data_IF_283060025908
#
_entry.id   IF_283060025908
#
_cell.length_a   1.000
_cell.length_b   1.000
_cell.length_c   1.000
_cell.angle_alpha   90.00
_cell.angle_beta   90.00
_cell.angle_gamma   90.00
#
_symmetry.space_group_name_H-M   'P 1'
#
loop_
_entity.id
_entity.type
_entity.pdbx_description
1 polymer ?
#
# COMPACT_ATOMS: atom_id res chain seq x y z
N UNK A 1 -3.77 31.14 25.03
CA UNK A 1 -4.02 32.03 26.15
C UNK A 1 -3.62 33.33 26.15
N UNK A 2 -3.32 34.15 27.01
CA UNK A 2 -2.56 35.26 27.32
C UNK A 2 -2.50 34.82 29.45
N UNK A 3 -1.74 35.17 29.92
CA UNK A 3 -1.56 35.41 31.18
C UNK A 3 -2.71 35.62 31.96
N UNK A 4 -3.62 35.78 31.54
CA UNK A 4 -5.32 36.23 32.55
C UNK A 4 -5.97 34.97 32.35
N UNK A 5 -5.19 34.28 31.07
CA UNK A 5 -6.42 33.40 30.55
C UNK A 5 -7.48 33.57 29.82
N UNK A 6 -7.23 34.50 29.28
CA UNK A 6 -7.73 34.82 28.20
C UNK A 6 -7.37 33.80 26.80
N UNK A 7 -8.61 33.09 26.03
CA UNK A 7 -8.42 32.60 24.46
C UNK A 7 -7.92 33.73 23.91
N UNK A 8 -7.09 33.46 23.34
CA UNK A 8 -6.34 34.18 22.22
C UNK A 8 -6.53 34.10 20.35
N UNK A 9 -6.35 32.64 21.10
CA UNK A 9 -6.49 31.69 19.50
C UNK A 9 -7.02 30.34 20.07
N UNK A 10 -8.26 29.86 19.10
CA UNK A 10 -8.62 28.13 19.91
C UNK A 10 -8.75 27.66 18.29
N UNK A 11 -7.87 27.05 17.86
CA UNK A 11 -7.77 26.10 16.89
C UNK A 11 -9.18 25.24 16.67
N UNK A 12 -9.73 25.15 15.87
CA UNK A 12 -10.90 24.38 15.48
C UNK A 12 -10.50 23.67 14.18
N UNK A 13 -10.79 22.16 13.89
CA UNK A 13 -10.19 21.52 12.87
C UNK A 13 -11.52 21.44 11.81
N UNK A 14 -11.96 22.39 11.11
CA UNK A 14 -12.33 22.14 10.07
C UNK A 14 -12.13 20.93 9.46
N UNK A 15 -13.23 20.02 8.93
CA UNK A 15 -12.94 18.97 8.37
C UNK A 15 -14.02 18.65 6.72
N UNK A 16 -13.05 18.51 6.15
CA UNK A 16 -13.58 18.66 4.75
C UNK A 16 -13.67 17.24 3.92
N UNK A 17 -14.74 16.18 3.16
CA UNK A 17 -14.33 15.24 2.80
C UNK A 17 -13.83 15.44 1.63
N UNK A 18 -13.15 14.83 0.73
CA UNK A 18 -12.19 15.25 0.21
C UNK A 18 -12.47 14.28 -1.28
N UNK A 19 -12.31 12.84 -0.60
CA UNK A 19 -12.55 11.41 -1.62
C UNK A 19 -13.46 10.54 -0.53
N UNK A 20 -14.52 9.75 -1.38
CA UNK A 20 -15.52 9.32 -0.83
C UNK A 20 -14.86 7.76 -0.19
N UNK A 21 -15.57 7.88 0.68
CA UNK A 21 -14.93 6.42 1.74
C UNK A 21 -14.68 4.82 1.29
N UNK A 22 -15.07 4.76 0.04
CA UNK A 22 -14.99 3.42 -0.68
C UNK A 22 -13.47 3.63 -1.06
N UNK A 23 -13.41 4.63 -1.78
CA UNK A 23 -12.47 4.89 -3.23
C UNK A 23 -10.69 5.12 -1.69
N UNK A 24 -11.11 5.40 -0.55
CA UNK A 24 -10.37 5.80 -0.01
C UNK A 24 -9.77 4.64 0.89
N UNK A 25 -10.61 3.87 0.78
CA UNK A 25 -10.30 2.46 1.84
C UNK A 25 -9.87 1.49 0.76
N UNK A 26 -10.45 1.03 -1.04
CA UNK A 26 -9.67 0.65 -1.88
C UNK A 26 -8.32 1.56 -2.16
N UNK A 27 -7.60 2.63 -1.75
CA UNK A 27 -6.47 3.00 -1.95
C UNK A 27 -5.75 2.39 -0.37
N UNK A 28 -6.05 2.68 -0.03
CA UNK A 28 -5.39 1.91 1.67
C UNK A 28 -5.17 0.66 0.88
N UNK A 29 -5.88 -0.11 1.11
CA UNK A 29 -5.81 -1.70 0.49
C UNK A 29 -4.93 -1.99 -0.57
N UNK A 30 -4.68 -0.49 -1.67
CA UNK A 30 -3.76 -0.92 -2.18
C UNK A 30 -2.56 -0.65 -2.06
N UNK A 31 -2.10 0.62 -1.11
CA UNK A 31 -0.76 0.75 -0.43
C UNK A 31 -0.49 -0.41 1.07
N UNK A 32 -1.20 -0.69 1.18
CA UNK A 32 -1.20 -2.22 1.60
C UNK A 32 -0.06 -2.60 1.14
N UNK A 33 -0.49 -3.14 0.16
CA UNK A 33 -0.01 -4.32 -0.81
C UNK A 33 1.41 -3.71 -0.90
N UNK A 34 1.35 -2.59 -1.16
CA UNK A 34 3.03 -1.84 -1.44
C UNK A 34 3.86 -2.53 0.09
N UNK A 35 3.54 -2.52 1.72
CA UNK A 35 4.10 -2.97 2.74
C UNK A 35 4.13 -4.51 2.20
N UNK A 36 2.99 -5.42 2.00
CA UNK A 36 3.30 -6.84 2.58
C UNK A 36 3.35 -7.19 1.16
N UNK A 37 3.58 -6.83 0.32
CA UNK A 37 4.26 -7.97 -1.25
C UNK A 37 5.20 -6.78 -2.27
N UNK A 38 4.93 -5.34 -1.97
CA UNK A 38 5.68 -4.60 -2.49
C UNK A 38 7.03 -4.02 -1.77
N UNK A 39 7.27 -2.70 -2.19
CA UNK A 39 8.60 -2.27 -1.85
C UNK A 39 9.20 -2.03 -0.99
N UNK A 40 8.51 -1.62 0.23
CA UNK A 40 7.77 -1.30 1.23
C UNK A 40 8.21 -2.49 2.89
N UNK A 41 8.43 -3.66 2.41
CA UNK A 41 8.10 -5.08 3.04
C UNK A 41 8.86 -5.15 4.10
N UNK A 42 10.26 -4.30 4.33
CA UNK A 42 10.39 -4.41 5.72
C UNK A 42 9.37 -3.75 6.59
N UNK A 43 8.62 -3.10 6.82
CA UNK A 43 7.98 -2.48 7.24
C UNK A 43 6.94 -3.38 7.83
N UNK A 44 6.50 -4.07 7.23
CA UNK A 44 5.99 -5.53 8.17
C UNK A 44 6.52 -6.01 9.53
N UNK A 45 8.04 -5.55 9.89
CA UNK A 45 8.27 -5.60 11.47
C UNK A 45 7.91 -4.89 12.43
N UNK A 46 6.77 -4.14 11.66
CA UNK A 46 6.50 -2.67 13.08
C UNK A 46 4.86 -4.04 13.37
N UNK A 47 4.73 -5.02 12.91
CA UNK A 47 4.09 -5.96 13.32
C UNK A 47 2.41 -5.71 13.63
N UNK A 48 1.51 -4.48 12.61
CA UNK A 48 0.54 -3.77 12.78
C UNK A 48 -0.13 -3.71 11.36
N UNK A 49 -1.00 -3.53 11.25
CA UNK A 49 -1.95 -3.01 9.77
C UNK A 49 -1.45 -1.45 9.30
N UNK A 50 -0.38 -1.45 8.54
CA UNK A 50 0.25 -0.69 7.75
C UNK A 50 -0.25 -0.32 6.13
N UNK A 51 -0.30 0.97 5.74
CA UNK A 51 -0.61 1.12 4.44
C UNK A 51 0.71 2.44 4.49
N UNK A 52 0.99 2.28 3.18
CA UNK A 52 2.48 3.30 2.61
C UNK A 52 2.67 3.40 1.09
N UNK A 53 4.04 3.94 0.97
CA UNK A 53 4.31 4.44 -0.32
C UNK A 53 5.22 4.83 -0.20
N UNK A 54 6.44 4.22 -1.05
CA UNK A 54 7.83 4.73 -1.41
C UNK A 54 7.84 5.90 -2.52
N UNK A 55 8.59 6.92 -2.41
CA UNK A 55 9.27 7.61 -3.77
C UNK A 55 10.22 7.95 -3.19
N UNK A 56 11.00 8.17 -4.61
CA UNK A 56 12.40 8.36 -4.95
C UNK A 56 12.04 8.66 -6.11
N UNK A 57 12.85 10.34 -6.10
CA UNK A 57 13.31 11.12 -7.82
C UNK A 57 14.49 10.40 -8.91
N UNK A 58 14.49 11.19 -9.60
CA UNK A 58 15.21 10.82 -10.60
C UNK A 58 16.74 11.09 -10.21
N UNK A 59 18.13 10.54 -10.33
CA UNK A 59 19.12 10.95 -9.65
C UNK A 59 19.36 10.58 -8.52
N UNK A 60 18.55 9.97 -7.44
CA UNK A 60 18.64 9.89 -6.16
C UNK A 60 18.73 10.66 -5.45
N UNK A 61 17.84 11.89 -5.68
CA UNK A 61 18.32 13.33 -4.95
C UNK A 61 17.18 13.22 -3.56
N UNK A 62 16.22 12.54 -3.40
CA UNK A 62 15.43 12.25 -2.66
C UNK A 62 14.72 10.96 -2.35
N UNK A 63 14.96 10.75 -1.60
CA UNK A 63 13.61 9.39 -0.61
C UNK A 63 12.91 9.77 0.17
N UNK A 64 11.58 9.32 -0.65
CA UNK A 64 10.50 9.44 0.96
C UNK A 64 9.76 7.97 0.90
N UNK A 65 9.48 8.21 2.52
CA UNK A 65 8.48 7.09 2.56
C UNK A 65 7.59 7.79 3.71
N UNK A 66 6.17 7.40 3.05
CA UNK A 66 4.95 8.04 3.83
C UNK A 66 3.82 6.84 3.97
N UNK A 67 4.11 6.64 5.30
CA UNK A 67 3.23 5.62 5.92
C UNK A 67 2.37 5.76 7.02
N UNK A 68 1.09 5.29 7.40
CA UNK A 68 0.01 4.97 8.55
C UNK A 68 -0.70 3.91 8.44
N UNK A 69 -1.00 4.34 10.07
CA UNK A 69 -2.08 3.28 10.31
C UNK A 69 -3.26 4.00 10.35
N UNK A 70 -4.16 3.43 11.17
CA UNK A 70 -5.36 4.14 11.24
C UNK A 70 -5.38 4.96 11.97
N UNK A 71 -4.70 5.18 13.18
CA UNK A 71 -4.24 6.45 13.90
C UNK A 71 -3.75 7.65 13.58
N UNK A 72 -2.49 7.24 12.97
CA UNK A 72 -1.72 8.45 12.28
C UNK A 72 -0.74 8.43 11.21
N UNK A 73 -0.68 9.52 10.57
CA UNK A 73 -0.09 9.04 9.43
C UNK A 73 1.65 10.10 9.95
N UNK A 74 2.59 9.52 8.93
CA UNK A 74 4.09 9.69 9.25
C UNK A 74 4.65 10.07 7.83
N UNK A 75 5.31 10.74 7.25
CA UNK A 75 6.05 11.07 6.16
C UNK A 75 7.35 11.21 6.43
N UNK A 76 8.51 10.42 5.84
CA UNK A 76 10.22 10.91 6.20
C UNK A 76 10.50 11.11 4.76
N UNK A 77 11.06 12.34 4.50
CA UNK A 77 12.48 12.69 3.50
C UNK A 77 13.47 12.43 3.93
N UNK A 78 14.73 12.03 3.16
CA UNK A 78 15.81 11.92 3.61
C UNK A 78 16.59 12.69 1.88
N UNK A 79 17.00 13.71 1.86
CA UNK A 79 17.83 14.43 0.87
C UNK A 79 19.42 14.91 1.40
N UNK A 80 19.75 15.80 0.94
CA UNK A 80 20.71 17.02 1.21
C UNK A 80 20.13 18.49 0.57
N UNK A 81 20.65 18.84 1.55
CA UNK A 81 20.25 20.83 1.42
C UNK A 81 20.65 21.67 0.31
N UNK A 82 21.61 20.82 -0.56
CA UNK A 82 21.88 21.17 -1.64
C UNK A 82 21.51 19.68 -2.84
N UNK A 83 21.13 20.10 -3.90
CA UNK A 83 20.75 18.99 -4.93
C UNK A 83 21.84 18.60 -4.96
N UNK A 84 21.66 17.01 -4.83
CA UNK A 84 23.23 16.27 -4.31
C UNK A 84 22.68 14.81 -4.70
N UNK A 85 23.41 13.85 -5.41
CA UNK A 85 22.72 12.70 -5.26
C UNK A 85 23.54 11.92 -3.75
N UNK A 86 22.16 11.34 -3.25
CA UNK A 86 22.53 10.66 -2.22
C UNK A 86 23.21 9.24 -2.38
N UNK A 87 23.70 8.62 -3.24
CA UNK A 87 24.51 7.78 -4.00
C UNK A 87 23.31 6.45 -4.09
N UNK A 88 24.06 5.52 -4.97
CA UNK A 88 23.47 4.29 -5.71
C UNK A 88 22.39 3.62 -4.73
N UNK A 89 21.73 3.19 -4.72
CA UNK A 89 20.67 2.60 -3.82
C UNK A 89 20.21 3.19 -2.94
N UNK A 90 20.28 4.60 -2.54
CA UNK A 90 19.39 5.21 -2.01
C UNK A 90 18.02 5.87 -2.06
N UNK A 91 17.43 4.66 -1.97
CA UNK A 91 15.77 4.88 -2.21
C UNK A 91 14.76 5.36 -1.14
N UNK A 92 13.57 5.88 -1.15
CA UNK A 92 12.71 5.65 -0.30
C UNK A 92 13.03 4.43 0.49
N UNK A 93 12.79 3.12 -0.02
CA UNK A 93 12.42 1.92 0.64
C UNK A 93 14.09 1.64 1.51
N UNK A 94 15.44 2.30 1.47
CA UNK A 94 16.59 1.81 2.08
C UNK A 94 16.99 3.48 2.78
N UNK A 95 16.53 4.34 2.37
CA UNK A 95 17.08 5.68 3.42
C UNK A 95 15.66 6.30 4.49
N UNK A 96 14.52 5.91 3.57
CA UNK A 96 13.70 6.69 4.49
C UNK A 96 12.66 5.97 5.32
N UNK A 97 12.37 4.67 4.66
CA UNK A 97 11.67 3.71 5.19
C UNK A 97 12.15 2.95 6.51
N UNK A 98 13.18 2.66 6.76
CA UNK A 98 13.63 2.29 7.77
C UNK A 98 13.67 3.23 8.94
N UNK A 99 13.59 4.28 8.62
CA UNK A 99 14.12 5.42 9.64
C UNK A 99 12.24 5.67 10.48
N UNK A 100 11.64 5.44 9.04
CA UNK A 100 10.13 5.85 9.34
C UNK A 100 9.48 4.52 10.82
N UNK A 101 10.13 3.31 10.30
CA UNK A 101 10.17 2.14 10.72
C UNK A 101 10.29 2.08 12.66
N UNK A 102 12.06 2.84 12.52
CA UNK A 102 12.12 2.92 13.75
C UNK A 102 11.62 4.12 14.64
N UNK A 103 11.26 4.98 13.96
CA UNK A 103 10.62 6.16 14.77
C UNK A 103 8.70 5.54 15.19
N UNK A 104 8.41 4.89 14.14
CA UNK A 104 6.80 4.22 14.63
C UNK A 104 7.16 3.13 15.46
N UNK A 105 7.96 2.58 15.39
CA UNK A 105 7.89 0.98 16.26
C UNK A 105 7.98 1.79 18.22
N UNK A 106 9.11 2.76 18.34
CA UNK A 106 8.82 3.73 19.44
C UNK A 106 7.49 4.71 19.71
N UNK A 107 6.71 5.31 18.88
CA UNK A 107 5.60 5.84 18.78
C UNK A 107 4.47 4.73 19.30
N UNK A 108 4.55 3.79 18.94
CA UNK A 108 3.18 2.53 19.02
C UNK A 108 3.42 2.16 20.20
N UNK A 109 4.70 1.77 20.84
CA UNK A 109 4.65 1.40 22.17
C UNK A 109 3.52 1.83 22.86
N UNK A 110 3.39 0.54 23.53
CA UNK A 110 2.23 0.76 24.41
C UNK A 110 0.50 1.33 24.14
N UNK A 111 0.47 1.53 22.65
CA UNK A 111 -0.92 2.06 22.19
C UNK A 111 -1.56 0.61 21.54
N UNK A 112 -3.07 0.80 21.28
CA UNK A 112 -3.73 -0.13 20.64
C UNK A 112 -3.56 -0.69 19.24
N UNK A 113 -3.69 -1.71 19.20
CA UNK A 113 -3.18 -2.38 17.77
C UNK A 113 -4.75 -1.79 16.89
N UNK A 114 -4.81 -1.04 15.85
CA UNK A 114 -6.34 -0.91 14.96
C UNK A 114 -6.14 -1.66 13.77
N UNK A 115 -7.33 -2.01 12.77
CA UNK A 115 -7.27 -2.44 12.22
C UNK A 115 -8.13 -1.32 10.75
N UNK A 116 -7.95 -1.37 9.57
CA UNK A 116 -8.56 -0.38 8.64
C UNK A 116 -9.99 -1.14 8.63
N UNK A 117 -10.82 -0.36 8.57
CA UNK A 117 -12.28 -1.13 8.50
C UNK A 117 -12.89 -0.34 7.46
N UNK A 118 -13.40 -1.50 6.29
CA UNK A 118 -14.32 -1.49 5.16
C UNK A 118 -15.23 -0.89 5.28
N UNK A 119 -15.86 0.34 4.96
CA UNK A 119 -16.45 1.00 4.97
C UNK A 119 -18.25 0.20 4.12
N UNK A 120 -19.25 0.55 3.93
CA UNK A 120 -20.45 0.15 3.67
C UNK A 120 -20.35 0.34 2.02
N UNK A 121 -20.38 -0.65 0.98
CA UNK A 121 -20.40 -0.84 -0.26
C UNK A 121 -19.03 -0.82 -1.03
N UNK A 122 -18.43 -1.55 0.16
CA UNK A 122 -17.22 -2.74 -0.31
C UNK A 122 -17.28 -4.20 -0.47
N UNK A 123 -16.89 -4.63 -1.85
CA UNK A 123 -16.82 -6.02 -1.90
C UNK A 123 -15.69 -6.62 -1.95
N UNK A 124 -15.39 -7.96 -1.52
CA UNK A 124 -14.55 -8.46 -1.53
C UNK A 124 -14.46 -9.91 -2.72
N UNK A 125 -13.21 -9.91 -3.46
CA UNK A 125 -13.06 -10.83 -4.33
C UNK A 125 -11.59 -11.36 -4.44
N UNK A 126 -11.69 -12.60 -4.71
CA UNK A 126 -10.32 -13.58 -5.21
C UNK A 126 -10.40 -13.52 -6.57
N UNK A 127 -9.32 -12.76 -6.86
CA UNK A 127 -8.87 -12.73 -8.26
C UNK A 127 -7.61 -13.56 -8.58
N UNK A 128 -7.27 -13.71 -9.98
CA UNK A 128 -6.48 -13.91 -10.63
C UNK A 128 -5.60 -12.94 -11.13
N UNK A 129 -4.25 -13.36 -10.37
CA UNK A 129 -3.03 -12.47 -10.07
C UNK A 129 -2.82 -11.80 -11.71
N UNK A 130 -3.01 -12.65 -12.72
CA UNK A 130 -2.29 -12.86 -14.09
C UNK A 130 -3.15 -11.65 -14.88
N UNK A 131 -5.10 -12.43 -14.92
CA UNK A 131 -5.90 -12.18 -15.66
C UNK A 131 -6.66 -11.21 -15.05
N UNK A 132 -6.65 -10.87 -13.52
CA UNK A 132 -7.87 -9.64 -12.81
C UNK A 132 -9.01 -10.16 -12.71
N UNK A 133 -9.24 -11.55 -13.34
CA UNK A 133 -10.61 -11.84 -13.13
C UNK A 133 -11.09 -12.73 -11.81
N UNK A 134 -12.27 -13.36 -11.56
CA UNK A 134 -12.34 -14.20 -10.59
C UNK A 134 -11.54 -14.89 -10.43
N UNK A 135 -10.76 -15.87 -9.70
CA UNK A 135 -9.75 -16.81 -9.91
C UNK A 135 -10.65 -18.50 -9.57
N UNK A 136 -9.93 -19.26 -10.39
CA UNK A 136 -10.81 -20.28 -10.35
C UNK A 136 -9.80 -21.35 -9.60
N UNK A 137 -10.41 -22.99 -9.44
CA UNK A 137 -8.93 -23.38 -8.79
C UNK A 137 -7.76 -23.87 -9.29
N UNK A 138 -8.10 -23.82 -10.25
CA UNK A 138 -6.81 -23.77 -11.05
C UNK A 138 -5.74 -22.60 -11.25
N UNK A 139 -6.30 -21.25 -11.05
CA UNK A 139 -5.44 -20.22 -10.46
C UNK A 139 -4.45 -20.46 -10.04
N UNK A 140 -2.79 -19.86 -10.72
CA UNK A 140 -1.69 -20.27 -9.88
C UNK A 140 -1.35 -19.34 -8.92
N UNK A 141 -1.75 -18.56 -9.22
CA UNK A 141 -1.20 -16.85 -7.88
C UNK A 141 -2.68 -16.26 -7.67
N UNK A 142 -3.36 -15.85 -6.75
CA UNK A 142 -4.72 -15.23 -6.39
C UNK A 142 -4.25 -14.03 -5.51
N UNK A 143 -4.63 -13.04 -5.57
CA UNK A 143 -4.99 -11.46 -5.37
C UNK A 143 -6.22 -11.38 -4.26
N UNK A 144 -6.65 -11.51 -2.89
CA UNK A 144 -7.47 -11.05 -1.97
C UNK A 144 -7.51 -9.65 -2.53
N UNK A 145 -8.81 -8.84 -3.09
CA UNK A 145 -8.99 -7.35 -3.10
C UNK A 145 -9.90 -7.01 -2.64
N UNK A 146 -10.42 -5.75 -2.64
CA UNK A 146 -11.58 -4.91 -2.41
C UNK A 146 -11.89 -4.21 -3.73
N UNK A 147 -13.37 -4.08 -4.08
CA UNK A 147 -13.43 -3.12 -4.84
C UNK A 147 -14.67 -2.51 -4.34
N UNK A 148 -14.98 -1.56 -5.32
CA UNK A 148 -16.21 -0.69 -4.73
C UNK A 148 -17.62 -1.72 -4.91
N UNK A 149 -18.82 -1.35 -4.67
CA UNK A 149 -19.86 -2.21 -5.09
C UNK A 149 -19.80 -1.73 -6.63
N UNK A 150 -20.67 -3.11 -7.29
CA UNK A 150 -20.68 -2.70 -8.55
C UNK A 150 -19.77 -3.18 -9.60
N UNK A 151 -18.23 -2.94 -9.03
CA UNK A 151 -17.00 -2.81 -9.75
C UNK A 151 -15.89 -4.27 -9.68
N UNK A 152 -16.78 -5.20 -9.26
CA UNK A 152 -16.11 -7.05 -9.04
C UNK A 152 -16.25 -7.06 -10.19
N UNK A 153 -15.12 -7.99 -10.56
CA UNK A 153 -15.17 -8.71 -11.90
C UNK A 153 -16.34 -9.50 -12.31
N UNK A 154 -16.94 -9.86 -13.08
CA UNK A 154 -18.21 -11.05 -13.55
C UNK A 154 -17.62 -12.11 -14.11
N UNK A 155 -16.58 -12.04 -14.99
CA UNK A 155 -16.14 -13.12 -15.25
C UNK A 155 -14.96 -13.72 -14.60
N UNK A 156 -14.76 -14.97 -14.65
CA UNK A 156 -14.10 -15.99 -14.46
C UNK A 156 -12.64 -16.22 -15.37
N UNK A 157 -11.38 -16.34 -14.79
CA UNK A 157 -10.36 -16.68 -15.50
C UNK A 157 -10.57 -17.79 -16.46
N UNK A 158 -9.89 -17.78 -17.63
CA UNK A 158 -10.21 -19.01 -18.46
C UNK A 158 -9.46 -20.28 -17.58
N UNK A 159 -10.10 -21.74 -18.00
CA UNK A 159 -8.98 -22.56 -17.66
C UNK A 159 -7.64 -22.75 -18.61
N UNK A 160 -6.70 -22.68 -17.80
CA UNK A 160 -5.00 -22.62 -18.84
C UNK A 160 -5.35 -24.07 -19.79
N UNK A 161 -5.05 -23.36 -20.84
CA UNK A 161 -5.63 -24.24 -21.88
C UNK A 161 -4.46 -25.81 -21.27
N UNK A 162 -5.38 -26.61 -21.13
CA UNK A 162 -4.46 -28.38 -20.89
C UNK A 162 -4.12 -28.14 -22.69
N UNK A 163 -2.70 -28.23 -22.60
CA UNK A 163 -1.97 -28.65 -23.88
C UNK A 163 -1.67 -29.89 -24.11
N UNK A 164 -3.26 -31.07 -24.22
CA UNK A 164 -3.19 -32.50 -24.68
C UNK A 164 -2.99 -32.74 -25.79
N UNK A 165 -1.90 -32.09 -26.67
CA UNK A 165 -1.39 -32.23 -27.39
C UNK A 165 -0.12 -33.64 -27.92
N UNK A 166 -0.19 -34.55 -27.91
CA UNK A 166 1.07 -35.63 -28.32
C UNK A 166 1.40 -34.93 -29.87
N UNK A 167 0.44 -34.53 -30.79
CA UNK A 167 0.81 -33.83 -32.39
C UNK A 167 1.51 -32.51 -32.02
N UNK A 168 2.27 -32.02 -31.04
CA UNK A 168 3.01 -30.96 -31.20
C UNK A 168 4.46 -31.40 -30.99
N UNK A 169 4.60 -32.57 -30.18
CA UNK A 169 5.79 -32.68 -29.96
C UNK A 169 6.74 -33.49 -31.46
N UNK A 170 5.98 -33.40 -32.43
CA UNK A 170 6.18 -34.32 -33.36
C UNK A 170 6.73 -33.60 -34.88
N UNK A 171 6.29 -32.20 -34.86
CA UNK A 171 6.45 -31.79 -35.14
C UNK A 171 7.69 -30.57 -35.09
N UNK A 172 8.73 -30.48 -34.02
CA UNK A 172 10.10 -30.23 -34.22
C UNK A 172 10.65 -30.99 -34.42
N UNK A 173 10.94 -32.01 -34.60
CA UNK A 173 11.73 -33.12 -35.52
C UNK A 173 11.89 -33.05 -37.27
N UNK A 174 11.70 -32.11 -37.77
CA UNK A 174 11.50 -31.91 -39.15
C UNK A 174 12.48 -30.16 -39.82
#
# INVERSE_FOLDING_TARGET
MDRNGKVLELNHPDKQRIIDRGTAYCMTAMMKNVVDHGTAKLIKELERPVAGKTGTTNHLYDAWFVGFTPQYVTGIWVGFDKEQSMGIGETGSKAAAPIWLSYMKRMMENRPVRVFTAPPGIEFATIDKETGLLAIPESKETLYQCFKEGTVPKKYTPKPDIINDQSEFFKQNM
#
